data_IF_220331370124
#
_entry.id   IF_220331370124
#
_cell.length_a   1.000
_cell.length_b   1.000
_cell.length_c   1.000
_cell.angle_alpha   90.00
_cell.angle_beta   90.00
_cell.angle_gamma   90.00
#
_symmetry.space_group_name_H-M   'P 1'
#
loop_
_entity.id
_entity.type
_entity.pdbx_description
1 polymer ?
#
# COMPACT_ATOMS: atom_id res chain seq x y z
N UNK A 1 61.85 37.77 42.23
CA UNK A 1 61.28 37.02 42.34
C UNK A 1 59.37 36.31 42.35
N UNK A 2 58.81 37.63 43.01
CA UNK A 2 57.66 37.50 43.24
C UNK A 2 56.20 37.58 42.30
N UNK A 3 56.86 38.66 40.76
CA UNK A 3 56.10 38.76 39.55
C UNK A 3 56.08 37.37 38.38
N UNK A 4 57.52 36.39 38.59
CA UNK A 4 57.31 35.34 38.17
C UNK A 4 56.06 33.86 38.69
N UNK A 5 56.20 34.08 40.30
CA UNK A 5 55.61 33.23 40.75
C UNK A 5 53.90 33.38 40.36
N UNK A 6 53.78 35.09 40.40
CA UNK A 6 52.60 35.24 40.56
C UNK A 6 51.91 35.61 38.91
N UNK A 7 52.79 35.24 37.89
CA UNK A 7 52.48 34.65 36.29
C UNK A 7 52.10 33.51 36.38
N UNK A 8 52.83 31.91 36.82
CA UNK A 8 52.71 30.86 37.28
C UNK A 8 51.41 30.39 37.79
N UNK A 9 51.18 31.13 39.38
CA UNK A 9 49.68 30.85 39.34
C UNK A 9 48.66 31.55 38.82
N UNK A 10 48.48 32.39 38.06
CA UNK A 10 47.51 32.68 37.01
C UNK A 10 47.50 32.07 35.78
N UNK A 11 48.41 31.46 35.33
CA UNK A 11 48.47 30.42 33.95
C UNK A 11 48.15 28.90 34.61
N UNK A 12 48.61 28.75 35.80
CA UNK A 12 47.79 27.13 36.34
C UNK A 12 46.40 27.67 36.83
N UNK A 13 46.03 28.64 37.36
CA UNK A 13 44.16 29.05 37.47
C UNK A 13 43.93 28.98 36.09
N UNK A 14 44.14 29.48 34.88
CA UNK A 14 43.84 29.72 33.74
C UNK A 14 43.43 28.63 33.18
N UNK A 15 44.39 27.79 33.29
CA UNK A 15 44.56 26.33 32.36
C UNK A 15 43.13 25.13 33.59
N UNK A 16 43.20 25.07 34.66
CA UNK A 16 42.22 24.42 35.23
C UNK A 16 41.14 24.87 34.83
N UNK A 17 40.51 26.03 34.75
CA UNK A 17 39.19 26.72 34.54
C UNK A 17 39.00 26.10 33.03
N UNK A 18 39.64 26.12 32.14
CA UNK A 18 39.24 25.69 31.15
C UNK A 18 39.41 24.31 30.73
N UNK A 19 40.25 23.69 31.40
CA UNK A 19 39.84 22.02 31.72
C UNK A 19 38.47 21.61 32.21
N UNK A 20 37.92 22.64 33.45
CA UNK A 20 36.53 22.33 33.73
C UNK A 20 35.36 22.82 33.03
N UNK A 21 35.72 23.58 31.37
CA UNK A 21 34.70 23.53 30.82
C UNK A 21 34.34 22.89 29.55
N UNK A 22 35.88 22.01 29.63
CA UNK A 22 35.77 21.12 28.28
C UNK A 22 35.19 19.67 28.86
N UNK A 23 34.86 19.42 30.08
CA UNK A 23 34.24 18.35 30.90
C UNK A 23 32.77 18.25 31.09
N UNK A 24 31.94 19.64 30.74
CA UNK A 24 30.54 19.95 30.55
C UNK A 24 29.97 19.97 29.00
N UNK A 25 30.42 19.04 28.40
CA UNK A 25 29.67 18.87 27.00
C UNK A 25 29.09 17.69 27.58
N UNK A 26 27.42 17.11 27.88
CA UNK A 26 26.93 15.99 27.96
C UNK A 26 27.18 15.67 26.42
N UNK A 27 27.76 14.39 26.34
CA UNK A 27 27.41 13.65 25.00
C UNK A 27 25.80 13.76 24.99
N UNK A 28 25.04 14.55 24.25
CA UNK A 28 24.06 14.59 23.43
C UNK A 28 24.20 12.99 23.08
N UNK A 29 24.02 11.94 23.37
CA UNK A 29 23.79 10.85 22.58
C UNK A 29 22.37 11.56 22.26
N UNK A 30 22.35 11.34 20.69
CA UNK A 30 20.94 11.79 20.40
C UNK A 30 20.80 10.50 20.41
N UNK A 31 20.04 10.02 21.50
CA UNK A 31 18.42 9.49 21.34
C UNK A 31 17.72 9.21 20.26
N UNK A 32 18.38 9.00 19.18
CA UNK A 32 17.42 8.80 17.74
C UNK A 32 16.56 8.18 17.96
N UNK A 33 14.88 8.73 18.69
CA UNK A 33 13.75 8.36 19.26
C UNK A 33 13.03 7.90 18.15
N UNK A 34 13.60 6.95 16.86
CA UNK A 34 12.54 6.65 15.68
C UNK A 34 13.19 5.21 14.91
N UNK A 35 14.20 4.60 15.71
CA UNK A 35 14.32 3.38 14.86
C UNK A 35 13.47 2.43 15.40
N UNK A 36 12.97 2.05 16.42
CA UNK A 36 12.14 1.45 17.41
C UNK A 36 10.82 1.24 16.42
N UNK A 37 10.12 2.12 16.27
CA UNK A 37 8.43 2.53 15.59
C UNK A 37 8.22 1.85 14.42
N UNK A 38 9.26 2.08 13.45
CA UNK A 38 9.68 2.21 12.18
C UNK A 38 10.24 0.60 11.90
N UNK A 39 11.14 0.30 12.58
CA UNK A 39 11.46 -1.71 11.96
C UNK A 39 10.19 -2.27 12.59
N UNK A 40 10.17 -2.39 13.95
CA UNK A 40 8.48 -2.70 14.40
C UNK A 40 7.33 -2.47 13.50
N UNK A 41 7.14 -1.59 12.98
CA UNK A 41 6.19 -1.55 11.49
C UNK A 41 6.51 -2.38 10.39
N UNK A 42 7.25 -2.56 10.07
CA UNK A 42 7.64 -3.02 8.96
C UNK A 42 7.71 -4.44 9.10
N UNK A 43 8.20 -4.94 9.88
CA UNK A 43 8.10 -6.26 10.79
C UNK A 43 6.36 -6.88 10.52
N UNK A 44 5.70 -6.13 11.75
CA UNK A 44 4.16 -6.19 11.34
C UNK A 44 4.02 -6.44 9.79
N UNK A 45 3.87 -5.76 8.90
CA UNK A 45 3.74 -5.60 7.15
C UNK A 45 4.23 -7.51 7.08
N UNK A 46 5.54 -7.42 7.38
CA UNK A 46 6.23 -8.56 6.79
C UNK A 46 5.65 -9.88 7.56
N UNK A 47 5.08 -10.15 8.80
CA UNK A 47 4.20 -10.97 8.97
C UNK A 47 3.14 -11.18 9.14
N UNK A 48 2.66 -9.83 8.44
CA UNK A 48 0.82 -10.68 8.05
C UNK A 48 1.23 -10.93 6.30
N UNK A 49 1.94 -10.19 5.46
CA UNK A 49 2.12 -10.69 4.41
C UNK A 49 2.59 -12.40 4.12
N UNK A 50 3.46 -12.68 4.79
CA UNK A 50 3.65 -13.94 4.97
C UNK A 50 2.59 -14.84 5.44
N UNK A 51 1.85 -14.69 5.26
CA UNK A 51 0.30 -15.65 4.85
C UNK A 51 -0.28 -15.41 4.08
N UNK A 52 -0.01 -14.61 2.96
CA UNK A 52 -0.46 -14.20 1.57
C UNK A 52 -0.22 -15.11 0.59
N UNK A 53 -0.56 -15.24 -0.72
CA UNK A 53 -0.66 -16.03 -2.11
C UNK A 53 0.87 -15.85 -2.80
N UNK A 54 1.27 -13.85 -2.44
CA UNK A 54 2.11 -13.22 -3.11
C UNK A 54 3.27 -12.49 -2.02
N UNK A 55 3.98 -12.66 -1.06
CA UNK A 55 4.41 -12.22 0.16
C UNK A 55 5.46 -11.45 -0.24
N UNK A 56 6.00 -11.32 -0.97
CA UNK A 56 7.38 -10.54 -1.45
C UNK A 56 6.37 -9.21 -2.10
N UNK A 57 5.56 -9.67 -2.57
CA UNK A 57 4.88 -8.37 -3.51
C UNK A 57 3.56 -7.71 -2.41
N UNK A 58 3.38 -8.30 -1.73
CA UNK A 58 2.48 -7.42 -0.42
C UNK A 58 3.24 -6.80 0.65
N UNK A 59 4.73 -7.31 0.75
CA UNK A 59 5.70 -6.51 1.16
C UNK A 59 5.94 -5.59 0.49
N UNK A 60 5.96 -5.41 -0.71
CA UNK A 60 6.62 -4.09 -1.04
C UNK A 60 5.72 -3.08 -1.88
N UNK A 61 4.37 -3.83 -1.36
CA UNK A 61 3.45 -2.45 -1.57
C UNK A 61 3.26 -1.83 -0.48
N UNK A 62 3.37 -2.43 0.51
CA UNK A 62 2.94 -1.95 1.52
C UNK A 62 3.40 -0.76 2.27
N UNK A 63 5.27 -1.83 2.47
CA UNK A 63 6.25 -1.19 3.43
C UNK A 63 6.33 0.15 3.39
N UNK A 64 6.42 0.83 2.45
CA UNK A 64 6.22 2.33 2.40
C UNK A 64 4.97 2.90 3.47
N UNK A 65 4.11 2.43 3.54
CA UNK A 65 2.90 2.96 4.48
C UNK A 65 2.85 2.44 5.41
N UNK A 66 4.12 1.90 6.36
CA UNK A 66 4.09 0.85 7.78
C UNK A 66 4.03 1.62 8.64
N UNK A 67 4.16 3.16 8.42
CA UNK A 67 4.04 4.38 9.43
C UNK A 67 3.02 4.54 9.82
N UNK A 68 1.71 4.15 8.53
CA UNK A 68 0.29 5.10 8.63
C UNK A 68 -0.67 3.74 9.00
N UNK A 69 -0.04 2.91 8.91
CA UNK A 69 -0.85 1.09 9.46
C UNK A 69 -0.71 1.09 10.82
N UNK A 70 0.51 1.87 11.66
CA UNK A 70 0.38 1.39 13.02
C UNK A 70 0.46 -0.05 13.70
N UNK A 71 1.00 -0.61 13.22
CA UNK A 71 0.53 -2.16 13.47
C UNK A 71 -1.01 -2.33 13.77
N UNK A 72 -1.75 -2.00 13.03
CA UNK A 72 -3.34 -2.26 13.45
C UNK A 72 -3.49 -3.44 11.98
N UNK A 73 -4.22 -4.38 12.22
CA UNK A 73 -4.93 -4.97 11.19
C UNK A 73 -6.00 -4.29 10.89
N UNK A 74 -6.53 -3.27 11.11
CA UNK A 74 -7.90 -2.74 10.08
C UNK A 74 -7.17 -1.77 9.46
N UNK A 75 -5.86 -0.82 10.02
CA UNK A 75 -5.22 0.14 9.14
C UNK A 75 -4.94 -0.37 7.82
N UNK A 76 -4.14 -1.67 8.07
CA UNK A 76 -3.26 -2.59 6.65
C UNK A 76 -4.23 -2.79 5.63
N UNK A 77 -5.16 -3.61 6.56
CA UNK A 77 -6.64 -3.80 5.59
C UNK A 77 -7.31 -2.80 4.72
N UNK A 78 -7.55 -1.54 5.08
CA UNK A 78 -7.96 -0.02 4.61
C UNK A 78 -6.95 0.44 3.86
N UNK A 79 -5.67 0.41 4.25
CA UNK A 79 -4.66 1.09 2.98
C UNK A 79 -4.95 -0.05 1.91
N UNK A 80 -4.62 -1.28 2.16
CA UNK A 80 -4.99 -2.14 0.91
C UNK A 80 -5.83 -2.11 0.15
N UNK A 81 -6.92 -2.03 0.46
CA UNK A 81 -8.18 -1.95 0.04
C UNK A 81 -8.55 -0.53 -0.50
N UNK A 82 -7.90 0.47 -0.42
CA UNK A 82 -7.76 2.08 -1.17
C UNK A 82 -6.76 1.90 -2.32
N UNK A 83 -6.12 1.07 -1.80
CA UNK A 83 -5.01 0.42 -3.08
C UNK A 83 -5.03 0.21 -4.14
N UNK A 84 -5.97 -0.96 -4.08
CA UNK A 84 -6.57 -2.01 -4.67
C UNK A 84 -8.00 -1.11 -5.57
N UNK A 85 -8.42 -0.41 -4.47
CA UNK A 85 -9.68 0.55 -5.11
C UNK A 85 -9.40 1.36 -6.22
N UNK A 86 -8.47 2.01 -5.89
CA UNK A 86 -7.39 3.46 -6.83
C UNK A 86 -6.93 2.62 -8.05
N UNK A 87 -6.30 1.05 -8.00
CA UNK A 87 -5.70 0.27 -9.30
C UNK A 87 -6.95 0.11 -10.06
N UNK A 88 -7.77 -0.35 -9.73
CA UNK A 88 -9.16 -1.16 -10.16
C UNK A 88 -10.04 -0.11 -11.01
N UNK A 89 -9.88 0.92 -10.37
CA UNK A 89 -10.93 2.35 -10.87
C UNK A 89 -9.88 3.12 -12.01
N UNK A 90 -8.16 2.89 -11.62
CA UNK A 90 -7.63 3.77 -12.93
C UNK A 90 -7.42 2.43 -13.81
N UNK A 91 -8.08 0.77 -13.86
CA UNK A 91 -7.88 0.03 -14.70
C UNK A 91 -9.63 0.29 -15.54
N UNK A 92 -10.26 0.31 -14.61
CA UNK A 92 -11.53 0.64 -15.47
C UNK A 92 -11.37 1.70 -16.47
N UNK A 93 -11.47 2.97 -15.62
CA UNK A 93 -10.94 3.75 -16.89
C UNK A 93 -10.05 3.64 -17.71
N UNK A 94 -9.06 3.13 -17.94
CA UNK A 94 -8.10 2.63 -19.14
C UNK A 94 -8.52 1.61 -20.03
N UNK A 95 -9.62 0.51 -19.92
CA UNK A 95 -9.84 -0.04 -20.51
C UNK A 95 -11.49 0.90 -21.42
N UNK A 96 -12.40 1.28 -20.53
CA UNK A 96 -13.19 2.19 -21.01
C UNK A 96 -12.53 3.29 -22.10
N UNK A 97 -11.43 4.02 -21.86
CA UNK A 97 -11.05 4.62 -22.77
C UNK A 97 -10.63 3.89 -24.46
N UNK A 98 -10.04 2.73 -24.47
CA UNK A 98 -9.60 1.30 -25.25
C UNK A 98 -11.04 1.49 -26.45
N UNK A 99 -11.72 1.10 -25.34
CA UNK A 99 -13.44 0.74 -25.80
C UNK A 99 -13.83 1.55 -26.30
N UNK A 100 -14.13 3.02 -26.31
CA UNK A 100 -14.09 4.17 -26.76
C UNK A 100 -13.00 4.45 -27.98
N UNK A 101 -12.07 4.14 -28.07
CA UNK A 101 -10.97 3.91 -29.56
C UNK A 101 -11.70 3.57 -30.24
N UNK A 102 -11.97 2.05 -29.97
CA UNK A 102 -12.64 1.07 -30.43
C UNK A 102 -13.78 1.62 -30.98
N UNK A 103 -14.86 1.98 -30.35
CA UNK A 103 -16.41 2.72 -31.07
C UNK A 103 -15.85 3.83 -32.28
N UNK A 104 -14.54 4.43 -32.17
CA UNK A 104 -14.35 4.99 -33.66
C UNK A 104 -13.88 4.24 -34.70
N UNK A 105 -13.92 2.72 -34.48
CA UNK A 105 -13.57 2.02 -36.05
C UNK A 105 -14.51 2.37 -36.97
N UNK A 106 -14.18 2.08 -37.63
CA UNK A 106 -15.01 2.18 -39.25
C UNK A 106 -15.68 0.73 -39.56
N UNK A 107 -15.61 -0.12 -39.14
CA UNK A 107 -15.39 -1.83 -39.12
C UNK A 107 -14.79 -2.66 -38.08
N UNK A 108 -15.87 -3.49 -37.61
CA UNK A 108 -15.48 -4.54 -36.79
C UNK A 108 -14.43 -5.09 -36.66
N UNK A 109 -13.98 -5.44 -37.90
CA UNK A 109 -12.41 -6.14 -38.47
C UNK A 109 -11.34 -5.32 -37.71
N UNK A 110 -11.49 -3.70 -37.54
CA UNK A 110 -10.98 -2.73 -37.22
C UNK A 110 -10.33 -2.57 -35.68
N UNK A 111 -11.43 -3.28 -34.98
CA UNK A 111 -11.28 -3.77 -33.36
C UNK A 111 -12.39 -5.21 -32.99
N UNK A 112 -11.22 -5.90 -33.18
CA UNK A 112 -11.40 -7.25 -32.91
C UNK A 112 -12.17 -7.41 -31.37
N UNK A 113 -11.31 -7.12 -30.48
CA UNK A 113 -11.60 -6.93 -29.08
C UNK A 113 -12.74 -6.27 -28.79
N UNK A 114 -13.67 -5.30 -29.25
CA UNK A 114 -14.67 -4.89 -28.93
C UNK A 114 -15.57 -5.59 -27.85
N UNK A 115 -15.61 -6.35 -28.57
CA UNK A 115 -16.42 -7.39 -27.25
C UNK A 115 -15.81 -7.69 -26.04
N UNK A 116 -14.66 -8.36 -26.26
CA UNK A 116 -14.02 -8.03 -25.04
C UNK A 116 -13.47 -6.92 -23.98
N UNK A 117 -13.15 -5.84 -24.67
CA UNK A 117 -13.23 -4.65 -23.85
C UNK A 117 -14.72 -3.74 -23.57
N UNK A 118 -15.64 -4.32 -23.65
CA UNK A 118 -16.93 -4.07 -23.33
C UNK A 118 -17.29 -4.55 -22.17
N UNK A 119 -16.66 -6.49 -22.00
CA UNK A 119 -17.34 -7.13 -20.99
C UNK A 119 -16.46 -7.35 -19.81
N UNK A 120 -15.15 -6.58 -20.66
CA UNK A 120 -13.94 -6.29 -19.15
C UNK A 120 -14.07 -4.89 -18.87
N UNK A 121 -14.63 -3.81 -19.18
CA UNK A 121 -15.21 -2.61 -18.61
C UNK A 121 -16.54 -3.04 -17.36
N UNK A 122 -17.13 -3.71 -18.19
CA UNK A 122 -18.37 -3.92 -16.83
C UNK A 122 -18.05 -4.53 -15.66
N UNK A 123 -16.93 -5.89 -16.04
CA UNK A 123 -16.51 -6.46 -15.05
C UNK A 123 -15.66 -5.42 -13.97
N UNK A 124 -15.00 -5.08 -14.52
CA UNK A 124 -14.08 -3.99 -13.38
C UNK A 124 -15.07 -3.04 -13.11
N UNK A 125 -15.81 -2.41 -13.59
CA UNK A 125 -17.06 -1.75 -12.99
C UNK A 125 -17.38 -2.23 -11.62
N UNK A 126 -18.14 -3.61 -12.01
CA UNK A 126 -18.43 -4.06 -10.76
C UNK A 126 -17.20 -3.91 -9.62
N UNK A 127 -16.11 -4.47 -10.27
CA UNK A 127 -15.47 -4.96 -9.02
C UNK A 127 -14.98 -3.44 -8.20
N UNK A 128 -14.64 -2.33 -8.89
CA UNK A 128 -14.72 -1.21 -8.33
C UNK A 128 -16.06 -0.98 -7.20
N UNK A 129 -16.89 -1.08 -7.25
CA UNK A 129 -18.22 -0.51 -6.52
C UNK A 129 -18.08 -1.72 -5.59
N UNK A 130 -17.51 -3.14 -5.63
CA UNK A 130 -17.15 -4.29 -5.08
C UNK A 130 -16.12 -3.59 -3.93
N UNK A 131 -15.19 -3.40 -4.36
CA UNK A 131 -14.11 -2.99 -3.11
C UNK A 131 -14.11 -1.37 -3.21
N UNK A 132 -15.13 -0.52 -3.05
CA UNK A 132 -15.62 0.79 -2.32
C UNK A 132 -16.43 -0.16 -0.98
N UNK A 133 -17.66 -0.66 -1.35
CA UNK A 133 -18.46 -1.61 -0.35
C UNK A 133 -17.48 -2.55 0.56
N UNK A 134 -16.37 -2.74 -0.08
CA UNK A 134 -15.25 -3.29 1.21
C UNK A 134 -14.63 -2.38 1.99
N UNK A 135 -14.38 -1.08 1.21
CA UNK A 135 -14.02 0.09 1.82
C UNK A 135 -14.82 0.63 3.39
N UNK A 136 -16.31 0.94 2.96
CA UNK A 136 -17.44 1.14 3.69
C UNK A 136 -17.49 0.49 4.78
N UNK A 137 -17.29 -0.84 4.79
CA UNK A 137 -17.20 -1.97 5.86
C UNK A 137 -16.16 -1.48 6.90
N UNK A 138 -14.98 -1.45 6.20
CA UNK A 138 -13.65 -1.37 7.43
C UNK A 138 -13.40 -0.09 7.78
N UNK A 139 -14.04 0.94 6.89
CA UNK A 139 -14.04 2.09 8.04
C UNK A 139 -15.64 1.92 9.22
N UNK A 140 -16.05 1.45 8.61
CA UNK A 140 -17.54 1.39 9.60
C UNK A 140 -17.08 0.58 10.57
N UNK A 141 -15.70 -0.15 10.77
CA UNK A 141 -15.11 -1.02 12.34
C UNK A 141 -14.67 -0.21 13.30
N UNK A 142 -14.33 1.38 13.09
CA UNK A 142 -14.19 2.37 13.76
C UNK A 142 -15.17 2.89 15.20
N UNK A 143 -16.37 2.16 14.46
CA UNK A 143 -17.72 2.92 15.53
C UNK A 143 -18.03 1.32 15.96
N UNK A 144 -17.57 -0.19 15.56
CA UNK A 144 -17.87 -1.02 16.71
C UNK A 144 -16.92 -0.99 17.52
N UNK A 145 -17.43 -2.07 18.92
CA UNK A 145 -16.40 -2.69 19.71
C UNK A 145 -15.75 -3.52 18.98
N UNK A 146 -14.81 -3.67 19.41
CA UNK A 146 -13.80 -4.91 19.17
C UNK A 146 -14.35 -6.40 19.33
N UNK A 147 -14.54 -7.32 18.21
CA UNK A 147 -15.05 -8.47 18.89
C UNK A 147 -16.92 -8.78 18.78
N UNK A 148 -17.26 -7.46 18.46
CA UNK A 148 -19.13 -7.64 18.54
C UNK A 148 -19.39 -8.22 17.17
N UNK A 149 -20.93 -9.08 17.86
CA UNK A 149 -21.22 -9.43 16.10
C UNK A 149 -21.29 -8.36 15.22
N UNK A 150 -21.65 -7.30 15.10
CA UNK A 150 -21.48 -6.10 14.27
C UNK A 150 -20.39 -5.88 13.84
N UNK A 151 -19.14 -5.92 14.44
CA UNK A 151 -17.65 -5.93 13.79
C UNK A 151 -17.19 -7.17 12.85
N UNK A 152 -17.97 -8.62 13.27
CA UNK A 152 -17.47 -9.52 12.73
C UNK A 152 -18.36 -9.78 11.46
N UNK A 153 -19.54 -9.33 11.40
CA UNK A 153 -20.43 -8.81 10.60
C UNK A 153 -19.67 -8.10 9.07
N UNK A 154 -19.42 -7.07 9.72
CA UNK A 154 -18.87 -6.21 8.42
C UNK A 154 -17.34 -6.88 8.21
N UNK A 155 -16.21 -7.32 9.08
CA UNK A 155 -15.43 -8.23 8.36
C UNK A 155 -15.88 -9.65 7.46
N UNK A 156 -17.08 -10.08 7.41
CA UNK A 156 -17.47 -10.96 6.27
C UNK A 156 -17.68 -10.48 5.34
N UNK A 157 -18.33 -9.15 5.64
CA UNK A 157 -19.06 -8.65 4.05
C UNK A 157 -18.28 -8.11 3.96
N UNK A 158 -16.79 -7.25 3.91
CA UNK A 158 -15.45 -6.77 3.22
C UNK A 158 -15.03 -8.21 2.94
N UNK A 159 -15.00 -9.15 3.76
CA UNK A 159 -13.79 -10.60 2.91
C UNK A 159 -14.80 -10.46 1.51
N UNK A 160 -16.13 -10.86 1.32
CA UNK A 160 -16.79 -11.45 0.31
C UNK A 160 -17.08 -10.55 -0.62
N UNK A 161 -17.05 -9.13 -0.76
CA UNK A 161 -16.85 -8.48 -1.35
C UNK A 161 -15.75 -8.07 -2.16
N UNK A 162 -14.57 -8.34 -1.30
CA UNK A 162 -13.20 -8.50 -2.10
C UNK A 162 -12.80 -9.53 -2.86
N UNK A 163 -13.30 -10.42 -2.46
CA UNK A 163 -13.30 -12.04 -2.85
C UNK A 163 -14.28 -11.36 -4.50
N UNK A 164 -15.47 -11.22 -4.50
CA UNK A 164 -15.81 -11.01 -5.37
C UNK A 164 -15.50 -9.87 -6.46
N UNK A 165 -14.87 -8.55 -5.89
CA UNK A 165 -13.98 -7.72 -6.96
C UNK A 165 -12.75 -8.40 -7.78
N UNK A 166 -12.27 -9.42 -6.88
CA UNK A 166 -10.79 -9.83 -7.71
C UNK A 166 -11.12 -10.81 -8.69
N UNK A 167 -12.54 -12.41 -8.48
CA UNK A 167 -12.62 -12.35 -9.42
C UNK A 167 -13.76 -11.69 -10.75
N UNK A 168 -13.75 -10.63 -10.28
CA UNK A 168 -13.95 -9.71 -12.06
C UNK A 168 -13.14 -9.22 -12.09
N UNK A 169 -12.25 -9.25 -11.95
CA UNK A 169 -11.04 -8.92 -12.50
C UNK A 169 -10.09 -9.75 -13.56
N UNK A 170 -10.61 -11.17 -12.34
CA UNK A 170 -10.00 -12.60 -13.51
C UNK A 170 -10.85 -12.88 -14.72
N UNK A 171 -12.05 -12.34 -14.44
CA UNK A 171 -13.43 -12.51 -15.46
C UNK A 171 -13.42 -11.42 -16.77
N UNK A 172 -12.48 -9.93 -16.32
CA UNK A 172 -12.01 -9.40 -17.15
C UNK A 172 -11.16 -10.16 -18.51
N UNK A 173 -9.70 -10.38 -17.51
CA UNK A 173 -8.94 -11.33 -18.22
C UNK A 173 -9.49 -12.51 -19.56
N UNK A 174 -10.21 -13.57 -18.79
CA UNK A 174 -10.98 -14.28 -19.55
C UNK A 174 -11.54 -14.34 -20.65
N UNK A 175 -12.56 -12.76 -20.26
CA UNK A 175 -13.12 -12.24 -21.77
C UNK A 175 -12.28 -11.97 -22.97
N UNK A 176 -10.87 -11.94 -22.84
CA UNK A 176 -9.82 -11.65 -24.21
C UNK A 176 -9.29 -13.09 -24.18
N UNK A 177 -9.95 -14.37 -23.91
CA UNK A 177 -9.51 -15.86 -24.47
C UNK A 177 -9.49 -15.58 -25.98
N UNK A 178 -10.37 -15.66 -26.76
CA UNK A 178 -10.89 -15.47 -28.16
C UNK A 178 -10.22 -14.54 -28.76
N UNK A 179 -9.60 -13.47 -28.33
CA UNK A 179 -9.08 -12.82 -28.39
C UNK A 179 -7.27 -12.72 -29.62
N UNK A 180 -7.26 -12.66 -30.32
CA UNK A 180 -5.72 -13.13 -31.00
C UNK A 180 -4.76 -12.61 -29.99
N UNK A 181 -3.81 -13.63 -29.87
CA UNK A 181 -2.54 -13.49 -28.94
C UNK A 181 -1.68 -12.35 -28.93
N UNK A 182 -1.50 -11.82 -30.37
CA UNK A 182 -0.85 -10.48 -30.93
C UNK A 182 -1.26 -9.32 -30.57
N UNK A 183 -2.82 -9.41 -30.34
CA UNK A 183 -3.05 -8.14 -30.21
C UNK A 183 -2.83 -7.03 -29.05
N UNK A 184 -2.51 -6.36 -29.18
CA UNK A 184 -1.88 -5.30 -28.27
C UNK A 184 -2.70 -4.41 -27.01
N UNK A 185 -3.76 -4.32 -27.49
CA UNK A 185 -5.04 -4.35 -26.66
C UNK A 185 -5.10 -5.19 -24.90
N UNK A 186 -5.23 -6.74 -25.56
CA UNK A 186 -5.27 -7.82 -24.79
C UNK A 186 -3.97 -7.89 -24.04
N UNK A 187 -2.74 -7.69 -24.79
CA UNK A 187 -1.60 -8.07 -23.94
C UNK A 187 -1.23 -6.20 -22.61
N UNK A 188 -1.79 -5.73 -23.29
CA UNK A 188 -1.87 -4.30 -22.19
C UNK A 188 -2.40 -4.48 -20.83
N UNK A 189 -4.26 -5.11 -21.13
CA UNK A 189 -4.87 -5.05 -19.90
C UNK A 189 -5.05 -6.28 -19.15
N UNK A 190 -4.32 -7.02 -19.86
CA UNK A 190 -4.17 -8.69 -19.12
C UNK A 190 -2.54 -8.10 -18.05
N UNK A 191 -1.55 -7.32 -18.62
CA UNK A 191 -0.36 -7.12 -18.09
C UNK A 191 -0.87 -6.40 -16.60
N UNK A 192 -1.63 -5.57 -17.10
CA UNK A 192 -2.18 -4.65 -15.90
C UNK A 192 -3.30 -5.28 -15.46
N UNK A 193 -4.18 -6.40 -15.10
CA UNK A 193 -4.37 -7.11 -14.42
C UNK A 193 -4.22 -7.61 -13.58
N UNK A 194 -3.15 -8.98 -14.03
CA UNK A 194 -2.47 -9.91 -13.43
C UNK A 194 -1.28 -8.77 -12.55
N UNK A 195 -0.95 -7.34 -12.43
CA UNK A 195 -0.06 -7.24 -11.70
C UNK A 195 -0.76 -6.75 -10.27
N UNK A 196 -2.26 -6.55 -10.52
CA UNK A 196 -3.10 -6.16 -9.22
C UNK A 196 -3.53 -7.48 -8.17
N UNK A 197 -3.94 -8.16 -9.10
CA UNK A 197 -4.51 -9.55 -8.39
C UNK A 197 -3.38 -10.07 -7.56
N UNK A 198 -1.76 -9.48 -7.90
CA UNK A 198 -0.97 -10.03 -6.67
C UNK A 198 -0.84 -9.52 -5.55
N UNK A 199 -1.36 -8.17 -5.70
CA UNK A 199 -1.92 -8.00 -4.10
C UNK A 199 -3.33 -8.34 -3.11
N UNK A 200 -3.70 -9.40 -3.34
CA UNK A 200 -4.25 -10.23 -2.85
C UNK A 200 -3.89 -9.96 -0.92
N UNK A 201 -4.13 -9.07 -0.51
CA UNK A 201 -3.71 -9.20 0.94
C UNK A 201 -4.96 -10.18 1.40
N UNK A 202 -5.07 -11.30 1.70
CA UNK A 202 -5.98 -12.31 2.62
C UNK A 202 -6.02 -11.82 3.63
N UNK A 203 -7.10 -11.40 3.98
CA UNK A 203 -7.58 -10.99 5.70
C UNK A 203 -7.33 -12.15 6.27
N UNK A 204 -6.37 -12.40 6.72
CA UNK A 204 -6.22 -13.54 7.89
C UNK A 204 -5.75 -12.70 9.85
#
# INVERSE_FOLDING_TARGET
MARKICLLFVLFFSFTVLHALAARIPLVQASQPQASFGENSTEFIWARCGATRYPSLCYRSLAGYSFAVQQSPIQLARFATNLTLARVASLSAHVASLRRTCGTAKSASACPEAGALRDCADSLGDAVDLARRTAGELCGLEAEAAGSAAAVWRVSNAQTWMSAALTNEDTCVDGFEEVAPESRAKADVCRRVWRGLSLDIQFT
#
